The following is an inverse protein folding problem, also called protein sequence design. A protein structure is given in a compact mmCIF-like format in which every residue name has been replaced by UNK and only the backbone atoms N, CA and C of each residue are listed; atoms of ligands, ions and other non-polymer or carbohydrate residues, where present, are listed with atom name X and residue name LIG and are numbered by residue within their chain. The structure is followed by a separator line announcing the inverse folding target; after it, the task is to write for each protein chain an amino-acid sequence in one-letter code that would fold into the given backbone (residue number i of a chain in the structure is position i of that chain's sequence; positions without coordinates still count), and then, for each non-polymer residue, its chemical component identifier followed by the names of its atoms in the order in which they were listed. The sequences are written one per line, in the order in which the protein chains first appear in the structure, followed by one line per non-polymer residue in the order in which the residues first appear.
data_IF_142686516190
#
_entry.id   IF_142686516190
#
_cell.length_a   1.000
_cell.length_b   1.000
_cell.length_c   1.000
_cell.angle_alpha   90.00
_cell.angle_beta   90.00
_cell.angle_gamma   90.00
#
_symmetry.space_group_name_H-M   'P 1'
#
loop_
_entity.id
_entity.type
_entity.pdbx_description
1 polymer ?
#
# COMPACT_ATOMS: atom_id res chain seq x y z
N UNK A 1 5.10 8.04 -1.61
CA UNK A 1 4.07 7.64 -1.64
C UNK A 1 3.95 7.03 -3.30
N UNK A 2 3.80 5.98 -3.78
CA UNK A 2 3.22 5.30 -5.29
C UNK A 2 1.96 4.93 -5.31
N UNK A 3 1.18 5.05 -6.64
CA UNK A 3 0.10 4.13 -6.78
C UNK A 3 -0.07 3.53 -8.16
N UNK A 4 -0.44 2.50 -7.60
CA UNK A 4 -0.35 1.27 -8.86
C UNK A 4 -1.22 0.88 -9.57
N UNK A 5 -1.41 0.73 -11.01
CA UNK A 5 -2.43 -0.18 -10.85
C UNK A 5 -2.01 -1.86 -10.70
N UNK A 6 -3.30 -2.55 -10.47
CA UNK A 6 -2.82 -4.62 -10.14
C UNK A 6 -4.10 -4.95 -10.63
N UNK A 7 -3.33 -5.99 -11.09
CA UNK A 7 -4.83 -6.85 -11.39
C UNK A 7 -5.20 -8.11 -9.99
N UNK A 8 -5.55 -7.67 -9.94
CA UNK A 8 -6.18 -8.80 -8.75
C UNK A 8 -7.65 -9.33 -8.78
N UNK A 9 -7.35 -10.46 -8.71
CA UNK A 9 -9.00 -11.20 -8.91
C UNK A 9 -9.07 -11.57 -10.07
N UNK A 10 -8.58 -11.09 -11.42
CA UNK A 10 -8.70 -10.58 -12.66
C UNK A 10 -10.05 -9.10 -12.90
N UNK A 11 -9.47 -8.78 -11.75
CA UNK A 11 -9.75 -7.01 -11.89
C UNK A 11 -8.92 -6.05 -11.61
N UNK A 12 -9.09 -4.73 -12.35
CA UNK A 12 -7.70 -3.93 -12.70
C UNK A 12 -8.62 -3.27 -10.68
N UNK A 13 -7.82 -3.02 -9.80
CA UNK A 13 -7.27 -2.41 -8.88
C UNK A 13 -6.45 -1.71 -8.65
N UNK A 14 -6.36 -1.02 -7.84
CA UNK A 14 -5.36 0.18 -6.89
C UNK A 14 -5.07 -0.05 -5.73
N UNK A 15 -3.73 0.40 -5.68
CA UNK A 15 -2.85 0.24 -4.48
C UNK A 15 -2.50 1.03 -4.09
N UNK A 16 -2.01 1.89 -3.13
CA UNK A 16 -1.02 3.31 -3.39
C UNK A 16 0.08 2.51 -1.88
N UNK A 17 1.18 2.37 -2.22
CA UNK A 17 2.21 1.91 -1.33
C UNK A 17 3.09 3.62 -0.88
N UNK A 18 3.63 3.33 0.18
CA UNK A 18 3.79 4.38 1.17
C UNK A 18 4.95 3.74 2.62
N UNK A 19 6.11 4.11 2.15
CA UNK A 19 7.28 4.02 3.14
C UNK A 19 8.07 5.47 3.42
N UNK A 20 8.03 5.76 4.29
CA UNK A 20 9.12 6.88 5.14
C UNK A 20 10.91 6.51 4.05
N UNK A 21 11.54 7.22 4.50
CA UNK A 21 12.75 7.13 3.77
C UNK A 21 13.79 6.00 5.16
N UNK A 22 13.35 6.19 6.01
CA UNK A 22 14.13 5.36 7.03
C UNK A 22 13.36 4.15 7.19
N UNK A 23 12.57 3.64 6.62
CA UNK A 23 12.08 2.56 6.43
C UNK A 23 12.65 1.47 6.27
N UNK A 24 12.85 0.17 7.09
CA UNK A 24 14.10 -0.47 6.11
C UNK A 24 13.43 -2.32 5.62
N UNK A 25 13.03 -1.77 4.43
CA UNK A 25 12.11 -2.60 4.07
C UNK A 25 12.93 -4.13 3.53
N UNK A 26 14.40 -3.81 3.89
CA UNK A 26 14.68 -5.59 3.67
C UNK A 26 15.18 -6.57 4.76
N UNK A 27 15.08 -5.48 6.32
CA UNK A 27 14.99 -5.94 7.51
C UNK A 27 13.74 -7.01 7.74
N UNK A 28 14.25 -7.51 8.41
CA UNK A 28 13.50 -9.21 8.48
C UNK A 28 13.20 -9.75 9.83
N UNK A 29 12.51 -10.01 10.20
CA UNK A 29 12.36 -10.97 11.31
C UNK A 29 12.15 -12.56 10.76
N UNK A 30 12.58 -13.63 11.73
CA UNK A 30 11.98 -15.09 11.83
C UNK A 30 10.70 -15.83 11.36
N UNK A 31 9.82 -14.94 12.46
CA UNK A 31 8.23 -15.18 12.06
C UNK A 31 7.52 -13.89 12.15
N UNK A 32 5.84 -14.40 12.11
CA UNK A 32 5.33 -12.53 12.39
C UNK A 32 5.09 -12.63 13.89
N UNK A 33 5.60 -13.22 14.66
CA UNK A 33 5.14 -13.57 16.26
C UNK A 33 6.20 -12.18 16.86
N UNK A 34 7.10 -11.84 16.10
CA UNK A 34 8.47 -11.31 16.25
C UNK A 34 8.34 -9.74 15.16
N UNK A 35 6.95 -9.15 14.74
CA UNK A 35 6.75 -7.77 14.03
C UNK A 35 6.92 -7.23 14.81
N UNK A 36 6.98 -6.90 16.27
CA UNK A 36 7.51 -5.80 17.13
C UNK A 36 8.82 -5.08 16.91
N UNK A 37 9.57 -5.90 16.61
CA UNK A 37 11.13 -5.48 15.80
C UNK A 37 11.15 -4.65 14.51
N UNK A 38 10.38 -5.24 13.68
CA UNK A 38 10.02 -4.00 12.56
C UNK A 38 9.34 -2.54 12.59
N UNK A 39 9.72 -1.36 12.47
CA UNK A 39 9.89 -0.72 12.22
C UNK A 39 8.79 -0.12 11.02
N UNK A 40 7.83 0.75 10.70
CA UNK A 40 6.93 1.73 9.91
C UNK A 40 6.70 2.98 10.46
N UNK A 41 7.27 4.31 9.82
CA UNK A 41 7.30 5.85 9.96
C UNK A 41 7.77 5.40 11.11
N UNK A 42 8.93 4.98 11.87
CA UNK A 42 9.52 5.03 13.76
C UNK A 42 8.78 4.44 14.44
N UNK A 43 7.82 4.02 14.27
CA UNK A 43 7.05 3.11 15.50
C UNK A 43 7.42 1.46 14.94
N UNK A 44 6.96 1.09 15.67
CA UNK A 44 6.71 -0.92 15.51
C UNK A 44 5.55 -0.71 14.50
N UNK A 45 5.35 -1.73 13.57
CA UNK A 45 4.92 -2.49 13.20
C UNK A 45 3.22 -2.38 13.47
N UNK A 46 3.21 -3.12 14.88
CA UNK A 46 1.90 -3.52 15.51
C UNK A 46 1.82 -2.32 16.53
N UNK A 47 2.46 -1.08 16.11
CA UNK A 47 1.67 0.16 16.87
C UNK A 47 0.89 0.65 15.70
N UNK A 48 1.56 0.35 14.84
CA UNK A 48 0.85 1.24 13.00
C UNK A 48 -0.59 0.56 12.99
N UNK A 49 -0.25 -0.66 12.67
CA UNK A 49 -1.22 -1.92 12.86
C UNK A 49 -2.84 -1.69 14.09
N UNK A 50 -2.42 -0.94 15.28
CA UNK A 50 -3.70 -0.64 16.18
C UNK A 50 -3.72 0.52 15.94
N UNK A 51 -3.18 1.40 15.22
CA UNK A 51 -3.58 2.84 15.13
C UNK A 51 -4.28 2.92 13.37
N UNK A 52 -4.25 1.93 12.90
CA UNK A 52 -5.01 1.92 11.98
C UNK A 52 -6.59 0.85 12.24
N UNK A 53 -6.85 0.59 13.23
CA UNK A 53 -7.59 -0.49 14.25
C UNK A 53 -7.76 -1.63 13.46
N UNK A 54 -6.35 -2.19 12.80
CA UNK A 54 -6.16 -3.48 12.90
C UNK A 54 -5.26 -4.38 14.20
N UNK A 55 -5.95 -5.42 13.98
CA UNK A 55 -5.30 -6.55 15.02
C UNK A 55 -3.81 -7.08 14.18
N UNK A 56 -3.21 -7.36 14.95
CA UNK A 56 -1.63 -8.21 14.62
C UNK A 56 -2.14 -9.11 13.91
N UNK A 57 -3.10 -10.41 13.92
CA UNK A 57 -3.08 -11.81 13.30
C UNK A 57 -3.89 -11.17 12.29
N UNK A 58 -3.95 -10.22 11.92
CA UNK A 58 -4.62 -9.59 10.76
C UNK A 58 -3.79 -9.60 9.82
N UNK A 59 -2.48 -9.48 9.98
CA UNK A 59 -1.44 -8.86 9.40
C UNK A 59 -0.63 -10.39 8.82
N UNK A 60 -0.94 -10.10 7.50
CA UNK A 60 -0.43 -11.30 6.57
C UNK A 60 1.09 -10.75 5.93
N UNK A 61 1.83 -11.32 5.66
CA UNK A 61 2.93 -11.56 5.07
C UNK A 61 3.06 -12.32 3.73
N UNK A 62 3.20 -11.72 2.72
CA UNK A 62 3.40 -12.26 1.28
C UNK A 62 4.92 -13.26 1.19
N UNK A 63 4.58 -14.44 0.71
CA UNK A 63 5.96 -14.74 0.45
C UNK A 63 6.72 -16.08 1.72
N UNK A 64 7.60 -15.85 1.51
CA UNK A 64 8.30 -17.27 2.91
C UNK A 64 7.76 -16.52 3.74
N UNK A 65 7.15 -17.84 5.01
CA UNK A 65 6.92 -17.35 6.21
C UNK A 65 8.03 -17.08 7.32
N UNK A 66 9.23 -17.54 6.57
CA UNK A 66 9.95 -17.41 7.54
C UNK A 66 10.97 -16.25 7.37
N UNK A 67 10.65 -15.75 6.92
CA UNK A 67 10.98 -14.23 6.34
C UNK A 67 10.50 -12.97 5.98
N UNK A 68 10.20 -12.71 7.36
CA UNK A 68 8.55 -11.59 7.60
C UNK A 68 8.94 -10.13 7.48
N UNK A 69 9.06 -9.56 5.92
CA UNK A 69 9.91 -7.97 6.39
C UNK A 69 8.77 -7.18 5.69
N UNK A 70 8.89 -6.21 5.59
CA UNK A 70 7.99 -4.54 5.24
C UNK A 70 7.74 -4.95 4.08
N UNK A 71 8.53 -5.47 2.96
CA UNK A 71 8.55 -5.87 1.45
C UNK A 71 7.33 -6.77 1.38
N UNK A 72 7.39 -8.00 2.25
CA UNK A 72 6.04 -8.55 2.10
C UNK A 72 5.07 -8.30 3.09
N UNK A 73 5.15 -7.35 4.27
CA UNK A 73 3.99 -7.18 4.98
C UNK A 73 3.09 -6.50 4.05
N UNK A 74 1.64 -7.48 4.14
CA UNK A 74 0.50 -6.82 3.37
C UNK A 74 -0.33 -5.23 4.51
N UNK A 75 0.38 -4.67 3.55
CA UNK A 75 -0.29 -3.37 4.45
C UNK A 75 -0.94 -2.52 3.89
N UNK A 76 -1.26 -2.50 2.53
CA UNK A 76 -1.81 -1.53 1.55
C UNK A 76 -3.16 -1.65 0.80
N UNK A 77 -4.12 -0.79 1.18
CA UNK A 77 -5.62 -1.09 0.65
C UNK A 77 -5.67 -1.33 -0.64
N UNK A 78 -6.41 -2.35 -1.12
CA UNK A 78 -6.62 -2.59 -2.71
C UNK A 78 -8.17 -2.18 -2.71
N UNK A 79 -7.94 -1.17 -3.68
CA UNK A 79 -9.16 -0.02 -4.02
C UNK A 79 -10.08 -0.21 -5.29
N UNK A 80 -11.07 0.10 -5.87
CA UNK A 80 -11.73 -0.44 -6.84
C UNK A 80 -11.42 1.11 -7.53
N UNK A 81 -10.49 2.29 -7.73
CA UNK A 81 -10.00 3.92 -8.23
C UNK A 81 -8.69 4.31 -7.56
N UNK A 82 -8.50 5.08 -7.95
CA UNK A 82 -6.76 5.30 -7.69
C UNK A 82 -7.09 6.29 -6.37
N UNK A 83 -8.11 7.14 -6.21
CA UNK A 83 -8.28 8.20 -5.63
C UNK A 83 -8.72 7.50 -4.15
N UNK A 84 -9.48 6.89 -3.76
CA UNK A 84 -9.88 5.61 -2.61
C UNK A 84 -8.60 4.87 -2.24
N UNK A 85 -8.07 4.29 -3.30
CA UNK A 85 -6.79 4.18 -2.96
C UNK A 85 -5.74 5.19 -2.09
N UNK A 86 -5.40 6.33 -2.80
CA UNK A 86 -4.95 7.20 -2.44
C UNK A 86 -5.26 8.03 -1.01
N UNK A 87 -6.66 8.32 -1.20
CA UNK A 87 -6.87 8.91 0.12
C UNK A 87 -6.97 8.30 1.45
N UNK A 88 -7.20 6.83 1.38
CA UNK A 88 -7.31 5.82 2.45
C UNK A 88 -5.48 5.61 2.66
N UNK A 89 -4.84 5.50 2.05
CA UNK A 89 -3.66 5.59 2.34
C UNK A 89 -2.49 6.52 3.00
N UNK A 90 -3.18 7.93 2.86
CA UNK A 90 -3.27 9.26 3.33
C UNK A 90 -3.40 9.25 4.77
N UNK A 91 -4.69 8.43 5.04
CA UNK A 91 -5.35 8.17 6.61
C UNK A 91 -4.85 7.97 7.44
N UNK A 92 -4.45 6.71 6.95
CA UNK A 92 -3.25 5.51 7.24
C UNK A 92 -2.03 6.21 7.89
N UNK A 93 -1.39 7.19 6.90
CA UNK A 93 -0.06 7.93 6.67
C UNK A 93 -0.26 8.87 8.05
N UNK A 94 -1.60 9.66 8.15
CA UNK A 94 -1.33 10.55 8.55
C UNK A 94 -2.21 9.74 10.22
N UNK A 95 -2.38 8.79 10.49
CA UNK A 95 -2.78 8.23 11.96
C UNK A 95 -1.27 7.37 12.22
N UNK A 96 -0.63 7.33 11.09
CA UNK A 96 0.82 6.21 11.76
C UNK A 96 1.74 7.68 12.11
N UNK A 97 1.63 8.80 11.30
CA UNK A 97 2.73 9.87 11.80
C UNK A 97 2.35 11.17 13.04
N UNK A 98 1.17 11.45 13.04
CA UNK A 98 0.28 12.00 14.26
C UNK A 98 0.10 11.50 15.65
N UNK A 99 0.68 9.98 15.01
CA UNK A 99 -0.64 9.11 16.02
C UNK A 99 -1.95 9.15 16.68
N UNK A 100 -2.75 9.63 15.21
CA UNK A 100 -3.94 9.24 15.71
C UNK A 100 -4.30 7.90 15.55
N UNK A 101 -5.50 7.67 15.67
CA UNK A 101 -6.46 6.49 15.37
C UNK A 101 -7.44 6.81 14.46
N UNK A 102 -7.02 6.03 13.23
CA UNK A 102 -8.10 5.68 11.83
C UNK A 102 -8.24 3.98 12.00
N UNK A 103 -9.49 4.13 11.24
CA UNK A 103 -10.04 2.27 11.63
C UNK A 103 -10.40 2.35 10.05
N UNK A 104 -9.53 1.60 9.03
CA UNK A 104 -9.84 0.80 7.80
C UNK A 104 -11.32 0.35 8.14
N UNK A 105 -11.71 0.34 6.50
CA UNK A 105 -13.18 -0.01 6.87
C UNK A 105 -13.04 -1.80 6.30
N UNK A 106 -14.12 -2.63 7.48
CA UNK A 106 -13.66 -3.88 7.52
C UNK A 106 -14.11 -4.27 5.90
N UNK A 107 -13.46 -5.39 5.94
CA UNK A 107 -13.38 -6.24 4.30
C UNK A 107 -12.24 -5.88 3.67
N UNK A 108 -11.55 -4.77 4.22
CA UNK A 108 -10.54 -4.27 3.42
C UNK A 108 -9.11 -5.60 2.78
N UNK A 109 -9.15 -5.75 1.92
CA UNK A 109 -8.16 -6.53 1.36
C UNK A 109 -7.17 -5.72 1.24
N UNK A 110 -5.57 -6.14 1.49
CA UNK A 110 -4.52 -5.68 2.11
C UNK A 110 -3.36 -6.78 0.98
N UNK A 111 -2.54 -5.58 0.60
CA UNK A 111 -1.54 -5.69 -0.32
C UNK A 111 -0.03 -5.55 0.39
N UNK A 112 0.77 -6.63 -0.30
CA UNK A 112 2.20 -6.05 0.37
C UNK A 112 2.92 -5.59 -1.43
N UNK A 113 3.96 -4.41 -0.65
CA UNK A 113 4.66 -4.23 -2.10
C UNK A 113 5.54 -5.11 -2.59
N UNK A 114 5.72 -6.66 -2.53
CA UNK A 114 5.97 -7.34 -3.13
C UNK A 114 4.91 -7.99 -4.33
N UNK A 115 3.55 -8.06 -3.74
CA UNK A 115 2.27 -8.42 -4.24
C UNK A 115 1.80 -6.93 -5.39
N UNK A 116 2.23 -6.48 -4.95
CA UNK A 116 1.65 -4.89 -5.82
C UNK A 116 2.34 -5.19 -7.28
N UNK A 117 3.69 -5.15 -7.11
CA UNK A 117 4.91 -5.26 -7.99
C UNK A 117 4.67 -6.81 -8.91
N UNK A 118 4.36 -7.58 -8.46
CA UNK A 118 4.00 -8.98 -8.77
C UNK A 118 2.68 -9.10 -10.00
N UNK A 119 1.79 -8.32 -9.45
CA UNK A 119 0.45 -8.09 -9.79
C UNK A 119 0.05 -6.87 -10.81
N UNK A 120 1.65 -6.00 -10.94
CA UNK A 120 1.29 -4.81 -11.60
C UNK A 120 1.08 -4.92 -12.98
N UNK A 121 -0.29 -4.26 -13.29
CA UNK A 121 -1.15 -4.26 -14.83
C UNK A 121 -0.38 -2.81 -15.61
N UNK A 122 0.62 -3.15 -16.18
CA UNK A 122 1.48 -2.41 -16.70
C UNK A 122 0.53 -1.87 -17.94
N UNK A 123 -0.22 -2.58 -18.57
CA UNK A 123 -0.98 -2.17 -19.83
C UNK A 123 -1.91 -1.04 -19.41
N UNK A 124 -2.85 -1.40 -18.53
CA UNK A 124 -4.10 -0.32 -18.14
C UNK A 124 -3.40 1.03 -18.00
N UNK A 125 -1.87 0.68 -16.89
CA UNK A 125 -0.91 1.60 -16.84
C UNK A 125 -0.47 2.91 -17.82
N UNK A 126 -0.42 2.35 -19.12
CA UNK A 126 0.10 3.16 -20.32
C UNK A 126 -1.49 3.50 -20.58
N UNK A 127 -2.25 2.84 -21.04
CA UNK A 127 -3.08 3.12 -21.30
C UNK A 127 -3.99 4.16 -20.97
N UNK A 128 -3.09 4.36 -19.31
CA UNK A 128 -4.00 5.80 -18.78
C UNK A 128 -3.48 6.80 -18.79
N UNK A 129 -1.75 6.77 -18.76
CA UNK A 129 -0.82 7.88 -19.02
C UNK A 129 -1.22 8.12 -20.67
N UNK A 130 -1.38 7.45 -21.71
CA UNK A 130 -1.87 7.81 -22.94
C UNK A 130 -2.90 8.87 -23.04
N UNK A 131 -3.86 8.28 -22.54
CA UNK A 131 -5.36 9.29 -22.09
C UNK A 131 -4.82 10.15 -21.66
N UNK A 132 -4.22 10.59 -20.24
CA UNK A 132 -3.93 11.47 -19.79
C UNK A 132 -3.16 12.55 -20.63
N UNK A 133 -2.11 11.92 -21.68
CA UNK A 133 -1.81 12.71 -22.56
C UNK A 133 -1.94 13.31 -23.35
N UNK A 134 -3.16 12.59 -24.22
CA UNK A 134 -3.86 13.18 -25.49
C UNK A 134 -4.99 14.30 -24.80
N UNK A 135 -5.65 14.07 -23.53
CA UNK A 135 -6.43 15.08 -23.11
C UNK A 135 -5.75 16.51 -22.50
N UNK A 136 -4.49 16.47 -22.11
CA UNK A 136 -3.66 17.55 -22.10
C UNK A 136 -3.17 18.16 -23.10
N UNK A 137 -3.16 17.58 -24.31
CA UNK A 137 -2.62 17.83 -25.69
C UNK A 137 -3.64 19.06 -26.39
N UNK A 138 -4.97 17.97 -26.53
CA UNK A 138 -6.49 18.47 -26.74
C UNK A 138 -6.24 19.71 -26.00
N UNK A 139 -6.43 19.89 -24.31
CA UNK A 139 -7.31 21.35 -23.77
C UNK A 139 -5.96 22.15 -23.94
N UNK A 140 -4.97 22.37 -24.74
CA UNK A 140 -3.82 23.39 -25.43
C UNK A 140 -5.10 24.43 -26.25
N UNK A 141 -5.01 25.72 -25.55
CA UNK A 141 -6.03 26.45 -26.07
C UNK A 141 -4.85 26.87 -27.35
N UNK A 142 -6.28 26.84 -28.73
CA UNK A 142 -5.45 27.97 -29.79
C UNK A 142 -5.57 28.98 -29.59
N UNK A 143 -4.14 29.62 -29.17
CA UNK A 143 -3.60 30.58 -29.56
C UNK A 143 -3.74 31.11 -30.82
#
# INVERSE_FOLDING_TARGET
MHSLCVNHKQKTRFVTVVFGINDDLKRSVGAPAFMEDLNLFGVSVAESLSRWGLENEALRFSGDASNCSLWGACLFPVCSDQQSSFSLTLEMLQAALSGSTFTLPRDTQLMSMQEALQCKDLQQMLEFRTGLYEDIKQRKPNN
#
